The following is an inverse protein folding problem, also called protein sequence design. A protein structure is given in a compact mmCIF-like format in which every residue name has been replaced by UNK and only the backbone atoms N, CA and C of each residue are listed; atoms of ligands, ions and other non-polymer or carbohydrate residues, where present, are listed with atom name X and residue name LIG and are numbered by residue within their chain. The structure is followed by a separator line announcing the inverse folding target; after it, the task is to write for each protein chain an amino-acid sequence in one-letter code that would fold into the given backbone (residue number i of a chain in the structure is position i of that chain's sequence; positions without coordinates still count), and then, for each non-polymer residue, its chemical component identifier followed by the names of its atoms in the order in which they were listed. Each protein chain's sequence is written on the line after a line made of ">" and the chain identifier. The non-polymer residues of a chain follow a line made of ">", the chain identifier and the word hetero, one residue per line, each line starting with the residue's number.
data_IF_297515324346
#
_entry.id   IF_297515324346
#
_cell.length_a   1.000
_cell.length_b   1.000
_cell.length_c   1.000
_cell.angle_alpha   90.00
_cell.angle_beta   90.00
_cell.angle_gamma   90.00
#
_symmetry.space_group_name_H-M   'P 1'
#
loop_
_entity.id
_entity.type
_entity.pdbx_description
1 polymer ?
#
# COMPACT_ATOMS: atom_id res chain seq x y z
N UNK A 1 16.21 -22.19 4.04
CA UNK A 1 15.63 -20.63 3.29
C UNK A 1 14.48 -20.14 4.28
N UNK A 2 14.55 -19.53 4.76
CA UNK A 2 13.63 -18.64 5.31
C UNK A 2 12.54 -17.88 4.71
N UNK A 3 11.10 -17.97 4.91
CA UNK A 3 9.84 -18.03 4.63
C UNK A 3 9.58 -16.06 3.87
N UNK A 4 9.62 -15.50 3.00
CA UNK A 4 9.84 -13.98 2.26
C UNK A 4 8.14 -13.64 2.31
N UNK A 5 7.43 -12.49 2.39
CA UNK A 5 6.38 -12.06 2.07
C UNK A 5 7.03 -10.86 1.46
N UNK A 6 6.19 -10.77 -0.08
CA UNK A 6 6.45 -9.68 -0.66
C UNK A 6 5.07 -8.94 -0.81
N UNK A 7 5.47 -7.99 -0.31
CA UNK A 7 4.20 -6.86 -0.01
C UNK A 7 4.40 -5.60 -0.88
N UNK A 8 3.38 -5.46 -1.88
CA UNK A 8 3.07 -4.29 -2.81
C UNK A 8 1.84 -3.45 -1.95
N UNK A 9 2.25 -2.35 -1.90
CA UNK A 9 1.35 -1.22 -1.68
C UNK A 9 0.66 -0.46 -3.48
N UNK A 10 -0.07 -0.04 -3.46
CA UNK A 10 -0.68 0.53 -5.14
C UNK A 10 -0.18 1.89 -4.71
N UNK A 11 -0.55 2.41 -3.76
CA UNK A 11 -0.03 3.87 -3.61
C UNK A 11 2.16 3.82 -3.76
N UNK A 12 2.41 2.68 -3.96
CA UNK A 12 3.70 2.71 -4.45
C UNK A 12 3.30 3.43 -5.92
N UNK A 13 3.53 3.53 -7.09
CA UNK A 13 2.79 3.71 -8.10
C UNK A 13 2.31 4.74 -8.13
N UNK A 14 1.73 5.66 -7.37
CA UNK A 14 1.29 6.85 -7.47
C UNK A 14 1.90 8.33 -7.05
N UNK A 15 1.67 8.72 -8.09
CA UNK A 15 2.10 10.13 -7.50
C UNK A 15 1.05 11.24 -7.74
N UNK A 16 0.97 11.85 -6.18
CA UNK A 16 0.06 12.84 -5.34
C UNK A 16 0.68 14.31 -5.58
N UNK A 17 0.12 15.47 -6.18
CA UNK A 17 0.69 16.74 -6.10
C UNK A 17 0.99 17.15 -4.59
N UNK A 18 1.49 17.67 -4.15
CA UNK A 18 2.01 17.74 -2.67
C UNK A 18 0.61 18.91 -2.00
N UNK A 19 -0.03 19.62 -2.90
CA UNK A 19 -1.33 20.26 -1.99
C UNK A 19 -2.19 18.95 -1.72
N UNK A 20 -2.15 17.83 -2.31
CA UNK A 20 -3.40 16.84 -1.65
C UNK A 20 -2.75 15.43 -0.63
N UNK A 21 -2.04 16.42 -0.21
CA UNK A 21 -1.30 15.39 0.87
C UNK A 21 -2.00 15.17 2.01
N UNK A 22 -2.39 14.35 2.86
CA UNK A 22 -3.52 14.52 4.31
C UNK A 22 -3.23 12.95 4.95
N UNK A 23 -3.27 13.21 5.93
CA UNK A 23 -3.21 12.15 7.00
C UNK A 23 -4.85 11.50 7.22
N UNK A 24 -5.33 10.52 6.34
CA UNK A 24 -6.75 10.04 6.43
C UNK A 24 -6.56 8.33 7.61
N UNK A 25 -7.66 8.38 8.36
CA UNK A 25 -7.92 6.98 8.91
C UNK A 25 -8.49 6.12 8.23
N UNK A 26 -8.69 5.22 7.77
CA UNK A 26 -8.99 3.89 7.37
C UNK A 26 -10.20 3.62 8.15
N UNK A 27 -11.76 4.04 7.96
CA UNK A 27 -12.56 3.49 8.69
C UNK A 27 -13.57 3.00 7.48
N UNK A 28 -14.56 1.91 8.02
CA UNK A 28 -15.22 1.13 7.09
C UNK A 28 -17.06 2.79 6.63
N UNK A 29 -16.87 3.55 7.49
CA UNK A 29 -17.87 4.80 6.88
C UNK A 29 -16.82 5.64 6.13
N UNK A 30 -17.20 5.30 4.63
CA UNK A 30 -16.58 5.74 3.57
C UNK A 30 -15.23 5.83 2.96
N UNK A 31 -14.24 5.25 2.95
CA UNK A 31 -13.29 5.64 1.99
C UNK A 31 -13.70 6.37 0.62
N UNK A 32 -14.86 5.72 -0.10
CA UNK A 32 -15.73 5.72 -1.46
C UNK A 32 -16.06 7.57 -1.33
N UNK A 33 -16.76 7.54 -0.01
CA UNK A 33 -17.30 8.99 0.08
C UNK A 33 -16.49 10.08 0.65
N UNK A 34 -15.50 9.80 0.69
CA UNK A 34 -14.17 10.99 1.38
C UNK A 34 -13.79 11.29 -0.09
N UNK A 35 -13.44 10.63 -0.87
CA UNK A 35 -12.84 10.57 -2.71
C UNK A 35 -14.27 11.32 -2.91
N UNK A 36 -15.45 11.26 -3.03
CA UNK A 36 -16.69 12.07 -3.48
C UNK A 36 -16.41 13.87 -2.82
N UNK A 37 -16.47 13.83 -1.84
CA UNK A 37 -16.08 14.69 -0.89
C UNK A 37 -15.01 15.54 -1.25
N UNK A 38 -13.94 15.21 -1.03
CA UNK A 38 -12.74 15.61 -2.07
C UNK A 38 -12.93 16.09 -3.65
N UNK A 39 -13.46 15.49 -4.39
CA UNK A 39 -14.11 15.75 -5.57
C UNK A 39 -15.03 16.69 -5.73
N UNK A 40 -16.08 17.13 -4.99
CA UNK A 40 -16.70 18.28 -4.53
C UNK A 40 -16.09 19.32 -4.38
N UNK A 41 -15.04 18.83 -3.42
CA UNK A 41 -14.54 20.49 -2.85
C UNK A 41 -13.35 20.91 -3.73
N UNK A 42 -12.73 20.00 -4.26
CA UNK A 42 -11.82 20.28 -5.54
C UNK A 42 -12.81 21.34 -6.35
N UNK A 43 -14.11 20.84 -7.24
CA UNK A 43 -14.76 21.20 -8.28
C UNK A 43 -15.12 23.04 -7.73
N UNK A 44 -15.80 22.64 -6.63
CA UNK A 44 -16.01 24.30 -6.16
C UNK A 44 -14.99 25.15 -6.65
N UNK A 45 -13.61 24.81 -6.33
CA UNK A 45 -12.65 25.93 -6.58
C UNK A 45 -12.09 25.94 -7.95
N UNK A 46 -13.30 25.04 -9.02
CA UNK A 46 -12.37 25.49 -10.35
C UNK A 46 -11.64 24.35 -10.37
N UNK A 47 -11.12 23.23 -9.63
CA UNK A 47 -10.16 22.40 -9.89
C UNK A 47 -10.44 20.58 -10.58
N UNK A 48 -9.81 19.95 -11.39
CA UNK A 48 -10.18 18.51 -11.24
C UNK A 48 -9.30 17.79 -10.40
N UNK A 49 -10.06 17.21 -9.37
CA UNK A 49 -8.67 16.61 -8.23
C UNK A 49 -8.20 15.31 -9.67
N UNK A 50 -8.73 14.81 -10.03
CA UNK A 50 -8.12 13.69 -10.85
C UNK A 50 -6.65 14.05 -11.89
N UNK A 51 -6.46 14.92 -12.26
CA UNK A 51 -5.69 15.74 -12.76
C UNK A 51 -3.89 15.70 -11.93
N UNK A 52 -4.79 15.85 -10.38
CA UNK A 52 -3.86 16.13 -9.34
C UNK A 52 -3.05 14.53 -9.11
N UNK A 53 -3.29 13.63 -9.14
CA UNK A 53 -3.13 12.02 -9.58
C UNK A 53 -2.56 11.52 -10.85
N UNK A 54 -0.80 10.74 -10.91
CA UNK A 54 -0.73 10.04 -12.08
C UNK A 54 0.07 8.91 -11.46
N UNK A 55 0.22 7.87 -12.49
CA UNK A 55 0.58 6.53 -12.38
C UNK A 55 2.29 6.90 -12.88
N UNK A 56 3.12 6.07 -11.95
CA UNK A 56 4.61 6.03 -12.52
C UNK A 56 4.48 5.01 -14.08
N UNK A 57 5.48 5.38 -14.58
CA UNK A 57 5.90 5.06 -15.86
C UNK A 57 6.58 3.46 -15.58
N UNK A 58 6.54 3.24 -14.39
CA UNK A 58 7.74 1.94 -13.82
C UNK A 58 6.07 1.17 -14.03
N UNK A 59 4.88 1.25 -13.41
CA UNK A 59 4.18 0.66 -13.60
C UNK A 59 4.17 -0.84 -14.23
N UNK A 60 4.14 -0.46 -15.81
CA UNK A 60 4.15 -1.46 -17.08
C UNK A 60 5.56 -2.54 -17.27
N UNK A 61 6.44 -1.73 -16.24
CA UNK A 61 7.44 -2.90 -16.57
C UNK A 61 7.27 -3.88 -15.06
N UNK A 62 6.76 -3.58 -14.05
CA UNK A 62 7.01 -3.49 -12.57
C UNK A 62 6.96 -5.24 -12.32
N UNK A 63 6.17 -6.08 -12.65
CA UNK A 63 6.19 -7.48 -13.01
C UNK A 63 7.31 -8.15 -13.74
N UNK A 64 7.45 -7.89 -14.72
CA UNK A 64 9.01 -7.76 -15.04
C UNK A 64 10.63 -7.94 -14.28
N UNK A 65 10.48 -6.29 -13.89
CA UNK A 65 11.68 -6.30 -12.70
C UNK A 65 11.16 -7.27 -11.43
N UNK A 66 10.41 -7.45 -11.00
CA UNK A 66 10.03 -8.36 -9.89
C UNK A 66 10.07 -10.15 -10.58
N UNK A 67 9.93 -10.50 -11.57
CA UNK A 67 10.36 -11.89 -11.50
C UNK A 67 11.98 -11.71 -12.36
N UNK A 68 12.76 -10.90 -12.36
CA UNK A 68 13.85 -10.51 -12.57
C UNK A 68 14.88 -10.71 -10.95
N UNK A 69 14.42 -10.15 -10.22
CA UNK A 69 15.08 -10.66 -8.76
C UNK A 69 14.31 -11.67 -7.95
N UNK A 70 12.97 -12.04 -8.02
CA UNK A 70 12.10 -13.05 -7.08
C UNK A 70 11.78 -14.28 -7.73
N UNK A 71 11.72 -14.87 -7.40
CA UNK A 71 11.28 -16.37 -7.71
C UNK A 71 10.10 -17.24 -6.82
N UNK A 72 9.25 -17.06 -7.83
CA UNK A 72 8.00 -17.66 -6.85
C UNK A 72 7.49 -19.11 -7.17
N UNK A 73 7.24 -19.50 -5.61
CA UNK A 73 7.14 -21.35 -5.35
C UNK A 73 5.79 -21.55 -6.50
N UNK A 74 5.72 -22.65 -7.15
CA UNK A 74 4.57 -23.32 -7.21
C UNK A 74 2.87 -22.96 -7.19
N UNK A 75 3.29 -23.33 -5.40
CA UNK A 75 2.03 -23.21 -4.49
C UNK A 75 1.84 -21.81 -3.74
N UNK A 76 2.70 -20.43 -4.37
CA UNK A 76 2.71 -19.31 -3.91
C UNK A 76 0.99 -18.69 -3.27
N UNK A 77 1.06 -18.45 -2.06
CA UNK A 77 -0.06 -17.64 -1.86
C UNK A 77 -0.02 -15.94 -2.04
N UNK A 78 -1.31 -16.21 -2.73
CA UNK A 78 -1.21 -14.32 -3.37
C UNK A 78 -2.36 -13.45 -3.20
N UNK A 79 -2.37 -12.65 -2.16
CA UNK A 79 -3.31 -11.94 -1.04
C UNK A 79 -3.67 -10.33 -2.11
N UNK A 80 -4.76 -10.32 -2.46
CA UNK A 80 -6.00 -8.57 -2.70
C UNK A 80 -6.51 -8.29 -1.59
N UNK A 81 -6.18 -6.97 -0.68
CA UNK A 81 -6.96 -6.52 -0.18
C UNK A 81 -6.71 -5.26 -0.44
N UNK A 82 -8.00 -4.14 0.76
CA UNK A 82 -8.11 -2.72 0.65
C UNK A 82 -6.83 -2.15 1.78
N UNK A 83 -6.65 -2.63 2.75
CA UNK A 83 -6.25 -2.20 3.71
C UNK A 83 -4.93 -2.90 4.13
N UNK A 84 -3.66 -2.25 4.34
CA UNK A 84 -2.62 -3.20 4.05
C UNK A 84 -2.17 -3.86 5.93
N UNK A 85 -2.87 -3.21 6.63
CA UNK A 85 -2.87 -4.06 7.70
C UNK A 85 -2.74 -5.64 7.85
N UNK A 86 -3.41 -6.11 7.04
CA UNK A 86 -3.35 -7.49 7.06
C UNK A 86 -2.02 -8.27 6.15
N UNK A 87 -1.31 -7.56 5.86
CA UNK A 87 0.38 -8.38 5.97
C UNK A 87 0.62 -8.34 6.97
N UNK A 88 0.48 -8.21 8.09
CA UNK A 88 0.78 -8.59 9.58
C UNK A 88 0.18 -10.00 10.06
N UNK A 89 -1.03 -10.29 9.34
CA UNK A 89 -1.58 -11.68 9.67
C UNK A 89 -1.38 -12.51 8.80
N UNK A 90 -1.08 -12.10 7.27
CA UNK A 90 -0.20 -12.94 6.51
C UNK A 90 0.91 -13.34 6.54
N UNK A 91 1.71 -12.43 7.07
CA UNK A 91 3.30 -12.78 7.33
C UNK A 91 3.25 -13.66 8.37
N UNK A 92 2.55 -13.64 9.76
CA UNK A 92 2.26 -14.31 11.03
C UNK A 92 2.08 -15.54 10.61
N UNK A 93 0.60 -16.04 9.75
CA UNK A 93 -0.16 -17.13 9.86
C UNK A 93 0.65 -18.27 8.27
N UNK A 94 1.42 -17.31 7.49
CA UNK A 94 2.33 -17.90 6.47
C UNK A 94 3.73 -17.96 7.01
N UNK A 95 4.46 -17.81 7.99
CA UNK A 95 5.47 -17.72 8.67
C UNK A 95 6.59 -16.80 8.07
N UNK A 96 6.14 -15.96 7.46
CA UNK A 96 7.33 -15.26 6.82
C UNK A 96 8.56 -14.52 7.87
N UNK A 97 9.20 -14.87 7.70
CA UNK A 97 10.69 -14.07 8.42
C UNK A 97 11.49 -13.24 8.02
N UNK A 98 11.42 -12.81 6.83
CA UNK A 98 11.81 -11.53 5.92
C UNK A 98 10.61 -10.80 5.05
N UNK A 99 10.05 -9.96 4.92
CA UNK A 99 9.58 -8.64 4.32
C UNK A 99 10.50 -8.02 2.80
N UNK A 100 9.82 -8.09 2.03
CA UNK A 100 9.82 -7.27 0.92
C UNK A 100 8.88 -6.06 0.68
N UNK A 101 9.08 -5.23 1.06
CA UNK A 101 8.26 -4.02 1.41
C UNK A 101 7.84 -2.99 0.40
N UNK A 102 7.13 -2.86 -1.50
CA UNK A 102 7.15 -1.94 -2.04
C UNK A 102 5.94 -0.95 -1.48
N UNK A 103 6.09 0.10 -1.35
CA UNK A 103 5.70 1.10 -1.04
C UNK A 103 5.74 2.48 -1.13
N UNK A 104 5.08 3.74 -0.62
CA UNK A 104 5.48 4.94 -0.82
C UNK A 104 5.65 5.51 0.53
N UNK A 105 5.07 4.47 1.86
CA UNK A 105 5.37 4.56 3.49
C UNK A 105 5.52 3.04 3.89
N UNK A 106 6.91 3.39 4.98
CA UNK A 106 7.39 2.61 5.38
C UNK A 106 6.92 1.66 6.84
N UNK A 107 5.22 1.69 7.05
CA UNK A 107 4.45 1.37 7.80
C UNK A 107 5.27 1.17 9.37
N UNK A 108 6.12 1.84 9.71
CA UNK A 108 6.84 1.35 10.76
C UNK A 108 6.45 1.85 12.08
N UNK A 109 5.56 2.67 11.98
CA UNK A 109 4.55 3.82 12.90
C UNK A 109 5.00 4.97 13.33
N UNK A 110 3.96 6.09 12.89
CA UNK A 110 4.76 7.70 13.32
C UNK A 110 4.50 7.84 14.44
N UNK A 111 5.19 8.14 15.09
CA UNK A 111 5.35 8.31 16.27
C UNK A 111 6.51 8.02 17.44
N UNK A 112 7.71 7.23 16.16
CA UNK A 112 8.49 6.24 17.06
C UNK A 112 8.16 5.12 17.67
N UNK A 113 8.93 4.42 19.12
CA UNK A 113 8.60 3.25 19.11
C UNK A 113 7.61 3.47 19.67
N UNK A 114 6.64 4.45 20.40
CA UNK A 114 5.98 4.31 21.08
C UNK A 114 3.98 3.89 20.54
N UNK A 115 4.67 4.18 19.37
CA UNK A 115 3.33 3.74 18.40
C UNK A 115 2.95 2.24 17.64
N UNK A 116 4.43 1.64 18.61
CA UNK A 116 4.25 0.04 18.02
C UNK A 116 3.47 -0.77 19.65
N UNK A 117 2.98 0.38 20.32
CA UNK A 117 2.16 -0.52 21.65
C UNK A 117 0.98 -0.09 21.39
N UNK A 118 0.14 0.56 20.11
CA UNK A 118 -1.10 0.66 19.50
C UNK A 118 -1.27 -0.63 19.03
N UNK A 119 -2.88 -1.03 18.89
CA UNK A 119 -3.33 -1.78 18.01
C UNK A 119 -2.64 -1.76 16.58
N UNK A 120 -2.45 -3.12 15.86
CA UNK A 120 -2.24 -3.00 14.53
C UNK A 120 -2.80 -2.32 13.47
N UNK A 121 -2.66 -1.44 13.30
CA UNK A 121 -3.04 -0.60 11.64
C UNK A 121 -2.02 -0.28 10.62
N UNK A 122 -2.40 0.40 9.16
CA UNK A 122 -1.53 0.95 7.93
C UNK A 122 -0.64 1.10 8.63
N UNK A 123 -0.29 1.97 9.55
CA UNK A 123 0.73 3.09 10.15
C UNK A 123 1.94 2.28 10.36
N UNK A 124 1.72 1.00 11.20
CA UNK A 124 2.76 0.55 12.08
C UNK A 124 2.29 -1.05 11.59
N UNK A 125 1.88 -1.52 10.76
CA UNK A 125 1.90 -3.20 11.02
C UNK A 125 3.52 -3.83 10.43
N UNK A 126 4.26 -3.74 9.92
CA UNK A 126 5.65 -3.62 9.96
C UNK A 126 6.68 -3.27 11.11
N UNK A 127 6.61 -2.30 11.51
CA UNK A 127 7.22 -2.18 12.94
C UNK A 127 6.56 -2.94 14.05
N UNK A 128 5.19 -3.57 13.64
CA UNK A 128 4.72 -4.23 15.08
C UNK A 128 5.43 -5.64 14.95
N UNK A 129 5.70 -6.22 13.04
CA UNK A 129 6.45 -7.61 12.96
C UNK A 129 7.19 -7.91 13.65
N UNK A 130 8.28 -6.69 13.52
CA UNK A 130 9.58 -6.49 13.80
C UNK A 130 9.37 -6.79 15.65
N UNK A 131 8.93 -5.92 16.20
CA UNK A 131 8.49 -5.90 17.65
C UNK A 131 8.10 -7.12 18.21
N UNK A 132 6.90 -8.03 17.46
CA UNK A 132 6.66 -8.97 18.12
C UNK A 132 7.70 -10.05 17.98
N UNK A 133 8.90 -10.21 17.33
CA UNK A 133 9.37 -10.87 16.71
C UNK A 133 8.55 -11.75 15.87
N UNK A 134 7.92 -11.15 14.60
CA UNK A 134 7.61 -12.62 13.83
C UNK A 134 8.50 -12.03 12.64
N UNK A 135 9.04 -11.39 12.12
CA UNK A 135 9.75 -10.95 10.78
C UNK A 135 11.36 -10.70 12.20
N UNK A 136 12.49 -11.40 11.01
CA UNK A 136 13.97 -10.76 11.64
C UNK A 136 14.60 -9.49 10.67
N UNK A 137 13.54 -9.11 9.45
CA UNK A 137 14.16 -8.27 8.53
C UNK A 137 12.80 -8.06 8.00
N UNK A 138 13.01 -6.43 7.83
CA UNK A 138 12.09 -5.72 6.53
C UNK A 138 13.35 -5.19 5.52
N UNK A 139 12.84 -4.97 4.24
CA UNK A 139 13.39 -4.28 3.44
C UNK A 139 12.29 -3.77 2.77
N UNK A 140 12.71 -2.01 2.73
CA UNK A 140 11.94 -1.35 2.30
C UNK A 140 12.15 -0.57 0.87
N UNK A 141 11.32 -0.94 -0.25
CA UNK A 141 11.73 0.09 -1.18
C UNK A 141 10.81 0.68 -1.71
N UNK A 142 11.01 1.90 -1.55
CA UNK A 142 10.15 3.32 -1.82
C UNK A 142 9.93 3.52 -3.15
N UNK A 143 8.45 3.77 -3.49
CA UNK A 143 7.96 4.33 -4.56
C UNK A 143 8.85 5.31 -5.01
N UNK A 144 8.36 5.73 -6.67
CA UNK A 144 9.39 6.77 -6.99
C UNK A 144 9.29 8.41 -6.83
N UNK A 145 8.04 8.87 -5.95
CA UNK A 145 6.65 9.45 -5.35
C UNK A 145 7.20 9.86 -3.65
N UNK A 146 7.89 8.53 -3.12
CA UNK A 146 7.76 8.99 -1.89
C UNK A 146 8.14 10.46 -1.48
N UNK A 147 7.37 10.67 -0.38
CA UNK A 147 8.15 11.99 0.64
C UNK A 147 8.89 11.59 1.78
N UNK A 148 8.88 9.92 2.22
CA UNK A 148 9.24 9.78 3.68
C UNK A 148 10.88 9.79 3.23
N UNK A 149 11.49 9.32 4.22
CA UNK A 149 12.67 9.28 4.34
C UNK A 149 13.37 8.51 5.17
N UNK A 150 14.50 7.59 5.56
CA UNK A 150 14.75 6.65 6.44
C UNK A 150 15.38 7.12 7.39
N UNK A 151 15.41 8.49 7.41
CA UNK A 151 15.95 9.55 8.77
C UNK A 151 14.82 9.50 9.32
N UNK A 152 12.96 9.67 9.07
CA UNK A 152 12.08 9.94 9.84
C UNK A 152 12.02 8.46 10.92
N UNK A 153 12.48 7.49 10.32
CA UNK A 153 12.63 6.67 11.34
C UNK A 153 13.71 5.91 12.27
N UNK A 154 14.73 6.67 12.29
CA UNK A 154 15.76 6.43 12.77
C UNK A 154 16.16 5.29 13.83
N UNK A 155 14.85 5.94 15.16
CA UNK A 155 14.38 5.01 16.27
C UNK A 155 14.70 3.26 16.10
N UNK A 156 13.55 3.25 15.21
CA UNK A 156 13.33 1.85 14.28
C UNK A 156 14.15 1.26 14.03
N UNK A 157 15.25 2.08 12.82
CA UNK A 157 16.15 1.51 12.38
C UNK A 157 17.42 1.07 13.14
N UNK A 158 17.72 1.74 14.33
CA UNK A 158 18.50 1.75 15.61
C UNK A 158 18.14 0.37 16.13
N UNK A 159 17.36 -0.75 16.08
CA UNK A 159 16.91 -1.55 16.79
C UNK A 159 16.73 -3.11 16.38
N UNK A 160 15.97 -2.57 15.07
CA UNK A 160 15.46 -3.55 14.14
C UNK A 160 16.69 -3.41 12.89
N UNK A 161 16.52 -4.73 12.19
CA UNK A 161 17.16 -4.80 11.02
C UNK A 161 16.06 -4.34 9.77
N UNK A 162 16.43 -3.22 9.66
CA UNK A 162 15.56 -2.41 8.54
C UNK A 162 16.85 -2.06 7.50
N UNK A 163 16.03 -2.66 6.01
CA UNK A 163 17.41 -1.91 5.02
C UNK A 163 16.04 -1.06 4.27
N UNK A 164 16.47 -0.11 3.72
CA UNK A 164 16.01 0.50 2.30
C UNK A 164 16.88 0.14 1.52
N UNK A 165 16.22 -0.13 0.51
CA UNK A 165 16.93 -0.36 -1.21
C UNK A 165 16.47 0.61 -2.22
N UNK A 166 17.06 0.67 -3.36
CA UNK A 166 16.42 1.16 -4.61
C UNK A 166 16.12 -0.39 -5.21
N UNK A 167 15.14 -0.50 -6.19
CA UNK A 167 14.83 -1.53 -6.65
C UNK A 167 15.69 -2.26 -7.65
N UNK A 168 16.55 -1.47 -8.40
CA UNK A 168 17.98 -2.15 -8.75
C UNK A 168 19.22 -2.83 -7.86
N UNK A 169 19.28 -2.56 -6.97
CA UNK A 169 20.26 -2.62 -6.20
C UNK A 169 19.39 -4.46 -4.92
N UNK A 170 18.48 -4.65 -5.22
CA UNK A 170 17.69 -5.94 -4.72
C UNK A 170 18.61 -7.30 -5.36
N UNK A 171 19.11 -8.40 -4.44
CA UNK A 171 19.23 -9.37 -5.22
C UNK A 171 18.82 -9.99 -6.02
N UNK A 172 19.43 -10.81 -6.23
CA UNK A 172 18.49 -12.25 -7.15
C UNK A 172 18.39 -13.76 -6.81
N UNK A 173 17.45 -14.07 -7.35
CA UNK A 173 16.47 -15.77 -7.19
C UNK A 173 16.54 -15.35 -5.39
N UNK A 174 15.39 -14.27 -5.28
CA UNK A 174 15.19 -14.32 -3.83
C UNK A 174 13.57 -15.49 -3.90
N UNK A 175 13.67 -16.27 -3.27
CA UNK A 175 12.23 -16.86 -3.27
C UNK A 175 11.30 -16.32 -2.15
N UNK A 176 10.01 -15.93 -2.98
CA UNK A 176 8.88 -15.59 -2.04
C UNK A 176 7.77 -16.66 -1.73
N UNK A 177 7.35 -16.66 -1.12
CA UNK A 177 6.17 -18.33 -0.03
C UNK A 177 5.22 -16.99 -0.14
N UNK A 178 4.84 -15.95 -0.24
CA UNK A 178 3.42 -15.01 -0.02
C UNK A 178 3.76 -13.96 -0.45
N UNK A 179 2.97 -13.26 -1.83
CA UNK A 179 2.54 -12.36 -1.57
C UNK A 179 1.11 -11.59 -1.06
N UNK A 180 1.40 -10.07 -0.83
CA UNK A 180 0.21 -9.23 -0.74
C UNK A 180 0.21 -8.09 -0.99
N UNK A 181 -0.99 -8.11 -2.30
CA UNK A 181 -0.88 -6.72 -3.03
C UNK A 181 -2.46 -6.15 -2.14
N UNK A 182 -2.21 -4.91 -1.42
CA UNK A 182 -2.83 -3.94 -1.04
C UNK A 182 -3.47 -2.49 -1.93
N UNK A 183 -4.36 -2.35 -1.46
CA UNK A 183 -4.98 -0.71 -2.68
C UNK A 183 -4.86 0.17 -1.74
N UNK A 184 -5.03 0.27 -0.58
CA UNK A 184 -4.56 1.18 0.35
C UNK A 184 -5.76 2.14 0.02
N UNK A 185 -7.05 1.92 0.08
CA UNK A 185 -8.33 2.93 -0.65
C UNK A 185 -8.43 4.13 0.18
N UNK A 186 -7.93 4.68 1.43
CA UNK A 186 -7.99 6.26 1.68
C UNK A 186 -6.78 6.64 0.94
N UNK A 187 -5.73 6.25 0.25
CA UNK A 187 -4.73 7.15 -0.54
C UNK A 187 -4.51 6.72 -2.06
N UNK A 188 -5.34 5.77 -2.12
CA UNK A 188 -5.13 5.36 -3.56
C UNK A 188 -6.68 5.81 -4.24
N UNK A 189 -7.29 6.62 -5.09
CA UNK A 189 -8.57 7.09 -5.77
C UNK A 189 -8.89 6.05 -6.73
N UNK A 190 -10.30 6.28 -6.43
CA UNK A 190 -10.78 5.05 -7.27
C UNK A 190 -11.29 5.36 -8.30
N UNK A 191 -10.96 6.31 -9.26
CA UNK A 191 -10.85 6.35 -10.72
C UNK A 191 -9.55 5.84 -10.86
N UNK A 192 -8.10 5.36 -10.31
CA UNK A 192 -7.55 4.30 -10.56
C UNK A 192 -7.65 2.64 -10.38
N UNK A 193 -8.33 2.53 -10.13
CA UNK A 193 -9.26 0.53 -10.02
C UNK A 193 -8.95 0.21 -10.78
N UNK A 194 -9.23 0.51 -11.86
CA UNK A 194 -9.38 0.01 -13.62
C UNK A 194 -7.95 -0.44 -13.79
N UNK A 195 -7.07 0.20 -13.28
CA UNK A 195 -5.24 0.19 -13.49
C UNK A 195 -4.91 -0.79 -12.44
N UNK A 196 -5.59 -0.79 -11.13
CA UNK A 196 -5.07 -1.77 -10.15
C UNK A 196 -5.48 -3.02 -10.62
N UNK A 197 -6.53 -2.99 -10.91
CA UNK A 197 -7.27 -4.81 -11.29
C UNK A 197 -6.77 -5.33 -12.87
N UNK A 198 -5.88 -4.55 -13.42
CA UNK A 198 -5.19 -4.40 -14.66
C UNK A 198 -3.46 -5.04 -14.34
N UNK A 199 -3.42 -4.45 -13.17
CA UNK A 199 -1.87 -4.42 -12.71
C UNK A 199 -1.70 -5.94 -11.75
N UNK A 200 -2.90 -6.20 -10.73
CA UNK A 200 -3.33 -7.92 -10.07
C UNK A 200 -3.23 -8.95 -11.28
N UNK A 201 -4.14 -8.61 -12.31
CA UNK A 201 -4.02 -9.60 -13.49
C UNK A 201 -2.69 -9.71 -14.05
N UNK A 202 -2.09 -8.47 -14.57
CA UNK A 202 -0.50 -8.98 -15.41
C UNK A 202 0.24 -10.05 -14.10
N UNK A 203 0.24 -9.92 -13.21
CA UNK A 203 0.74 -11.17 -12.55
C UNK A 203 0.32 -12.30 -12.66
N UNK A 204 -0.31 -12.92 -13.44
CA UNK A 204 -0.81 -14.04 -13.92
C UNK A 204 -0.56 -15.55 -12.91
N UNK A 205 -1.37 -15.20 -11.61
CA UNK A 205 -1.24 -15.70 -10.71
C UNK A 205 -2.43 -15.82 -10.26
N UNK A 206 -3.20 -16.99 -9.40
CA UNK A 206 -4.40 -16.61 -9.32
C UNK A 206 -4.10 -16.22 -7.44
N UNK A 207 -5.67 -15.27 -7.15
CA UNK A 207 -5.17 -14.93 -6.03
C UNK A 207 -6.40 -15.04 -4.94
N UNK A 208 -6.48 -14.82 -3.76
CA UNK A 208 -7.42 -14.44 -3.07
C UNK A 208 -7.93 -13.34 -2.59
N UNK A 209 -8.93 -12.16 -2.73
CA UNK A 209 -9.63 -11.20 -2.10
C UNK A 209 -10.53 -10.80 -1.42
N UNK A 210 -9.35 -10.47 -0.07
CA UNK A 210 -9.58 -10.32 1.25
C UNK A 210 -10.10 -8.85 1.45
N UNK A 211 -11.36 -8.93 2.31
CA UNK A 211 -11.61 -7.31 2.39
C UNK A 211 -11.78 -6.26 1.72
N UNK A 212 -11.71 -6.21 0.27
CA UNK A 212 -11.53 -5.50 -1.02
C UNK A 212 -12.59 -5.08 -1.99
N UNK A 213 -13.69 -4.28 -1.34
CA UNK A 213 -15.15 -3.94 -1.62
C UNK A 213 -14.43 -3.63 -3.33
N UNK A 214 -15.81 -3.50 -4.26
CA UNK A 214 -15.48 -2.48 -5.15
C UNK A 214 -15.83 -1.58 -4.92
N UNK A 215 -15.25 -0.26 -5.60
CA UNK A 215 -15.63 1.01 -5.75
C UNK A 215 -16.50 1.81 -6.56
N UNK A 216 -17.22 2.38 -6.39
CA UNK A 216 -18.43 2.87 -7.44
C UNK A 216 -17.96 4.27 -8.17
N UNK A 217 -17.49 4.80 -8.91
CA UNK A 217 -16.68 5.71 -8.73
C UNK A 217 -17.81 6.55 -9.80
N UNK A 218 -18.98 7.58 -9.96
CA UNK A 218 -19.62 7.92 -10.77
C UNK A 218 -19.98 9.48 -10.54
N UNK A 219 -19.13 10.51 -11.22
CA UNK A 219 -19.16 12.16 -10.77
C UNK A 219 -20.26 12.55 -11.57
N UNK A 220 -20.79 11.73 -12.60
CA UNK A 220 -21.72 12.16 -13.60
C UNK A 220 -23.07 12.55 -12.85
N UNK A 221 -23.66 11.18 -12.24
CA UNK A 221 -24.70 11.12 -11.45
C UNK A 221 -24.87 11.34 -10.40
N UNK A 222 -23.57 12.48 -9.23
CA UNK A 222 -24.57 12.73 -7.98
C UNK A 222 -25.60 13.55 -8.16
N UNK A 223 -26.49 13.28 -7.49
CA UNK A 223 -27.86 13.69 -7.04
C UNK A 223 -27.44 14.72 -5.94
N UNK A 224 -28.53 16.37 -5.31
CA UNK A 224 -28.40 16.93 -4.47
C UNK A 224 -28.22 16.16 -3.07
N UNK A 225 -28.87 15.59 -2.69
CA UNK A 225 -29.00 14.58 -1.38
C UNK A 225 -27.55 14.01 -1.45
N UNK A 226 -26.84 12.95 -2.20
CA UNK A 226 -25.58 12.39 -1.91
C UNK A 226 -24.50 13.65 -2.13
N UNK A 227 -24.50 14.94 -2.76
CA UNK A 227 -23.57 15.78 -1.81
C UNK A 227 -23.43 16.22 -0.71
N UNK A 228 -24.79 16.54 -0.21
CA UNK A 228 -24.89 16.63 1.31
C UNK A 228 -23.99 15.57 2.02
N UNK A 229 -24.22 14.29 1.70
CA UNK A 229 -24.13 13.15 2.49
C UNK A 229 -22.64 13.10 2.24
N UNK A 230 -21.77 12.87 1.18
CA UNK A 230 -20.67 13.02 0.94
C UNK A 230 -19.87 13.93 1.96
N UNK A 231 -20.17 15.29 1.68
CA UNK A 231 -20.16 16.80 2.32
C UNK A 231 -19.74 16.44 3.78
N UNK A 232 -20.67 15.31 4.42
CA UNK A 232 -20.90 15.22 5.83
C UNK A 232 -20.22 14.09 6.21
N UNK A 233 -19.25 13.33 5.38
CA UNK A 233 -18.37 12.15 5.27
C UNK A 233 -17.19 12.31 6.32
#
# INVERSE_FOLDING_TARGET
>A
MEKCLLSIDWDYFIYIKKDNWGSYLENDRSLVDLWYKRYIQEKLQGRDIQKSFQLSPELGIFWKKIKHHFQFDNDIKVYVSDSHVLSYNIAKENNCRIVYLFDSHADLGYGGLSSLNFEVNCSNWLGKLLKDNLIKEAIIVYGPYTSEKPEYFKPMNNIYNIRYCNFNDIGKNIKVSTIHICRSGAWTPPWLDKKFAQFIDELGLPYEIVNCPVRKWDTKNISFSDQINYLLA
#
